data_IF_187645609644
#
_entry.id   IF_187645609644
#
_cell.length_a   1.000
_cell.length_b   1.000
_cell.length_c   1.000
_cell.angle_alpha   90.00
_cell.angle_beta   90.00
_cell.angle_gamma   90.00
#
_symmetry.space_group_name_H-M   'P 1'
#
loop_
_entity.id
_entity.type
_entity.pdbx_description
1 polymer ?
#
# COMPACT_ATOMS: atom_id res chain seq x y z
N UNK A 1 0.40 -12.86 17.93
CA UNK A 1 0.01 -11.65 18.25
C UNK A 1 -0.19 -11.22 17.04
N UNK A 2 -0.24 -11.51 15.97
CA UNK A 2 -0.86 -11.32 14.45
C UNK A 2 -2.20 -11.14 14.33
N UNK A 3 -3.05 -11.78 14.75
CA UNK A 3 -4.25 -12.08 14.75
C UNK A 3 -5.24 -10.29 15.42
N UNK A 4 -4.15 -9.89 15.98
CA UNK A 4 -5.21 -8.71 16.76
C UNK A 4 -4.96 -7.37 15.93
N UNK A 5 -3.56 -7.47 15.97
CA UNK A 5 -2.23 -6.06 14.32
C UNK A 5 -3.41 -6.75 13.04
N UNK A 6 -3.68 -7.96 12.48
CA UNK A 6 -4.59 -8.13 10.93
C UNK A 6 -5.85 -7.54 11.42
N UNK A 7 -6.18 -8.30 12.27
CA UNK A 7 -7.78 -8.00 12.95
C UNK A 7 -8.34 -6.12 12.79
N UNK A 8 -7.33 -5.47 13.56
CA UNK A 8 -7.38 -3.94 13.68
C UNK A 8 -7.00 -3.09 12.31
N UNK A 9 -6.27 -3.60 11.15
CA UNK A 9 -5.80 -3.27 9.80
C UNK A 9 -7.33 -3.73 9.48
N UNK A 10 -8.06 -4.96 9.33
CA UNK A 10 -9.16 -4.68 8.60
C UNK A 10 -10.04 -4.47 8.80
N UNK A 11 -10.23 -4.14 10.28
CA UNK A 11 -11.60 -2.99 10.73
C UNK A 11 -11.15 -1.82 10.26
N UNK A 12 -9.98 -0.84 10.20
CA UNK A 12 -9.60 0.18 9.80
C UNK A 12 -9.70 0.68 8.22
N UNK A 13 -9.32 -0.78 7.01
CA UNK A 13 -9.10 -1.13 5.72
C UNK A 13 -10.80 -0.62 5.42
N UNK A 14 -11.69 -1.59 6.62
CA UNK A 14 -13.08 -1.63 5.86
C UNK A 14 -14.05 -0.10 6.40
N UNK A 15 -13.88 -0.03 7.11
CA UNK A 15 -13.98 1.42 7.71
C UNK A 15 -13.36 2.52 6.35
N UNK A 16 -12.37 2.64 6.12
CA UNK A 16 -11.85 3.16 5.34
C UNK A 16 -12.36 3.46 4.14
N UNK A 17 -12.62 2.59 4.00
CA UNK A 17 -13.08 1.89 2.44
C UNK A 17 -15.02 2.14 2.19
N UNK A 18 -15.47 1.42 2.96
CA UNK A 18 -16.59 2.70 3.20
C UNK A 18 -17.01 3.63 3.33
N UNK A 19 -16.18 4.55 4.18
CA UNK A 19 -16.53 6.21 3.85
C UNK A 19 -15.64 6.55 2.39
N UNK A 20 -15.00 6.29 2.21
CA UNK A 20 -13.87 6.82 0.75
C UNK A 20 -14.69 6.34 -0.69
N UNK A 21 -15.38 5.42 -0.31
CA UNK A 21 -16.52 4.83 -1.50
C UNK A 21 -17.80 5.37 -0.96
N UNK A 22 -18.29 5.96 -0.19
CA UNK A 22 -19.49 6.36 0.43
C UNK A 22 -19.44 8.10 -0.20
N UNK A 23 -18.15 8.33 -0.37
CA UNK A 23 -17.31 10.30 -0.63
C UNK A 23 -17.60 9.99 -2.53
N UNK A 24 -16.54 9.14 -2.69
CA UNK A 24 -16.76 8.67 -4.21
C UNK A 24 -17.70 9.06 -4.92
N UNK A 25 -18.58 7.94 -4.39
CA UNK A 25 -20.09 7.94 -4.88
C UNK A 25 -20.84 8.87 -5.09
N UNK A 26 -20.44 9.77 -3.30
CA UNK A 26 -21.43 11.45 -3.47
C UNK A 26 -21.38 12.00 -4.28
N UNK A 27 -20.19 12.39 -4.86
CA UNK A 27 -19.63 13.60 -5.40
C UNK A 27 -18.87 12.82 -7.09
N UNK A 28 -19.36 11.94 -7.30
CA UNK A 28 -19.09 10.95 -8.53
C UNK A 28 -19.60 11.85 -9.71
N UNK A 29 -20.67 12.97 -9.85
CA UNK A 29 -20.80 13.84 -10.85
C UNK A 29 -19.60 15.18 -10.88
N UNK A 30 -18.74 15.31 -9.73
CA UNK A 30 -18.07 16.15 -10.04
C UNK A 30 -16.48 15.85 -10.84
N UNK A 31 -15.77 16.28 -11.50
CA UNK A 31 -14.98 16.65 -12.28
C UNK A 31 -13.65 16.25 -11.79
N UNK A 32 -13.26 16.88 -10.77
CA UNK A 32 -12.15 17.63 -9.96
C UNK A 32 -11.97 15.95 -9.20
N UNK A 33 -10.38 15.35 -9.46
CA UNK A 33 -9.89 14.87 -8.47
C UNK A 33 -10.69 13.40 -8.36
N UNK A 34 -11.25 13.48 -9.80
CA UNK A 34 -11.81 11.76 -9.82
C UNK A 34 -11.31 10.56 -9.85
N UNK A 35 -9.85 10.84 -10.49
CA UNK A 35 -9.05 9.68 -10.39
C UNK A 35 -8.63 9.11 -9.02
N UNK A 36 -8.09 10.62 -8.02
CA UNK A 36 -7.97 10.35 -6.68
C UNK A 36 -8.53 9.69 -5.79
N UNK A 37 -10.19 9.86 -6.00
CA UNK A 37 -11.43 9.14 -4.91
C UNK A 37 -11.64 8.07 -4.91
N UNK A 38 -11.50 7.40 -6.42
CA UNK A 38 -11.49 6.26 -7.44
C UNK A 38 -10.56 5.40 -6.66
N UNK A 39 -9.14 6.02 -7.19
CA UNK A 39 -7.76 5.08 -6.59
C UNK A 39 -7.64 4.98 -5.55
N UNK A 40 -8.05 6.02 -4.38
CA UNK A 40 -7.95 5.66 -2.69
C UNK A 40 -8.87 4.46 -2.61
N UNK A 41 -10.23 4.81 -2.70
CA UNK A 41 -11.50 3.53 -2.45
C UNK A 41 -11.00 1.78 -2.95
N UNK A 42 -10.20 2.24 -4.02
CA UNK A 42 -9.68 0.58 -4.78
C UNK A 42 -8.39 0.62 -3.39
N UNK A 43 -7.42 1.37 -3.07
CA UNK A 43 -6.49 1.36 -2.73
C UNK A 43 -6.79 0.99 -0.94
N UNK A 44 -7.85 1.20 -0.49
CA UNK A 44 -8.58 0.71 1.15
C UNK A 44 -9.11 -0.64 1.11
N UNK A 45 -9.68 -0.62 0.07
CA UNK A 45 -10.25 -2.01 -0.55
C UNK A 45 -9.40 -3.26 -0.67
N UNK A 46 -8.32 -3.00 -1.47
CA UNK A 46 -7.24 -4.04 -1.95
C UNK A 46 -6.76 -4.31 -0.69
N UNK A 47 -5.96 -3.07 -0.03
CA UNK A 47 -5.43 -3.46 1.29
C UNK A 47 -6.02 -4.35 1.95
N UNK A 48 -7.61 -4.18 2.29
CA UNK A 48 -8.39 -4.75 3.11
C UNK A 48 -8.25 -6.55 2.89
N UNK A 49 -8.63 -6.59 1.56
CA UNK A 49 -8.46 -7.85 0.72
C UNK A 49 -7.27 -8.40 1.49
N UNK A 50 -6.20 -8.04 1.46
CA UNK A 50 -5.38 -8.43 1.26
C UNK A 50 -4.50 -8.92 2.59
N UNK A 51 -5.06 -8.40 3.50
CA UNK A 51 -4.95 -8.24 5.21
C UNK A 51 -5.76 -9.45 5.47
N UNK A 52 -6.86 -9.44 4.79
CA UNK A 52 -7.51 -10.76 4.93
C UNK A 52 -7.04 -12.17 5.01
N UNK A 53 -6.06 -11.66 3.27
CA UNK A 53 -5.33 -13.22 2.78
C UNK A 53 -4.34 -12.97 4.07
N UNK A 54 -3.60 -12.61 4.84
CA UNK A 54 -2.54 -12.68 5.64
C UNK A 54 -2.92 -13.81 6.81
N UNK A 55 -4.37 -13.81 7.31
CA UNK A 55 -4.89 -14.31 8.00
C UNK A 55 -4.97 -15.90 8.29
N UNK A 56 -4.27 -16.90 9.01
CA UNK A 56 -4.33 -18.31 8.59
C UNK A 56 -5.25 -18.92 8.44
N UNK A 57 -5.79 -18.68 9.41
CA UNK A 57 -7.86 -19.08 9.31
C UNK A 57 -8.00 -18.76 7.44
N UNK A 58 -7.95 -17.72 7.13
CA UNK A 58 -8.67 -17.40 5.84
C UNK A 58 -7.29 -18.17 4.67
N UNK A 59 -5.90 -18.05 5.20
CA UNK A 59 -4.86 -18.47 4.25
C UNK A 59 -5.68 -19.98 3.83
N UNK A 60 -5.55 -20.78 4.68
CA UNK A 60 -5.91 -22.34 4.18
C UNK A 60 -7.41 -22.66 3.91
N UNK A 61 -8.37 -21.61 4.09
CA UNK A 61 -9.44 -21.56 3.06
C UNK A 61 -9.61 -21.36 2.01
N UNK A 62 -8.79 -20.42 1.63
CA UNK A 62 -8.42 -20.01 0.08
C UNK A 62 -7.37 -21.21 -0.38
N UNK A 63 -6.97 -21.96 -0.06
CA UNK A 63 -5.08 -22.57 -0.41
C UNK A 63 -6.63 -24.17 -0.70
N UNK A 64 -6.97 -24.77 0.26
CA UNK A 64 -8.57 -25.62 0.47
C UNK A 64 -9.35 -25.01 -0.70
N UNK A 65 -10.17 -24.19 -0.83
CA UNK A 65 -11.31 -23.57 -2.22
C UNK A 65 -9.87 -24.04 -3.76
N UNK A 66 -9.19 -23.69 -3.73
CA UNK A 66 -8.26 -23.19 -4.72
C UNK A 66 -7.46 -24.93 -5.46
N UNK A 67 -7.08 -25.78 -4.61
CA UNK A 67 -6.33 -26.46 -4.61
C UNK A 67 -4.76 -25.89 -4.80
N UNK A 68 -3.80 -24.83 -4.94
CA UNK A 68 -3.25 -24.18 -5.47
C UNK A 68 -2.30 -23.83 -3.50
N UNK A 69 -1.15 -24.53 -3.32
CA UNK A 69 -0.92 -23.77 -2.18
C UNK A 69 -0.14 -22.75 -2.37
N UNK A 70 0.02 -21.33 -1.42
CA UNK A 70 0.40 -20.08 -1.15
C UNK A 70 -1.05 -19.42 -2.42
N UNK A 71 -1.70 -19.72 -2.59
CA UNK A 71 -2.78 -19.06 -3.31
C UNK A 71 -3.11 -17.44 -2.54
N UNK A 72 -3.30 -17.76 -1.24
CA UNK A 72 -3.61 -16.68 -0.66
C UNK A 72 -2.23 -15.80 -0.56
N UNK A 73 -0.93 -16.32 -0.28
CA UNK A 73 -0.11 -15.45 -0.14
C UNK A 73 0.47 -14.26 -1.85
N UNK A 74 0.21 -14.97 -2.65
CA UNK A 74 0.36 -14.64 -4.19
C UNK A 74 -0.81 -13.50 -4.20
N UNK A 75 -2.13 -13.78 -3.65
CA UNK A 75 -3.55 -12.81 -3.42
C UNK A 75 -2.86 -11.68 -3.07
N UNK A 76 -2.15 -11.84 -1.64
CA UNK A 76 -1.74 -10.92 -0.64
C UNK A 76 -1.09 -9.90 -1.34
N UNK A 77 0.28 -10.15 -2.20
CA UNK A 77 1.11 -9.71 -2.42
C UNK A 77 0.65 -9.36 -3.97
N UNK A 78 -0.16 -9.59 -4.79
CA UNK A 78 -1.13 -8.91 -5.92
C UNK A 78 -1.64 -7.75 -5.14
N UNK A 79 -2.25 -8.09 -3.99
CA UNK A 79 -3.43 -6.87 -3.07
C UNK A 79 -2.26 -5.85 -2.74
N UNK A 80 -1.16 -5.95 -2.70
CA UNK A 80 -0.01 -5.23 -2.16
C UNK A 80 0.38 -4.21 -3.42
N UNK A 81 0.56 -4.68 -4.65
CA UNK A 81 1.22 -4.35 -5.46
C UNK A 81 -0.01 -3.28 -6.24
N UNK A 82 -1.41 -3.64 -6.35
CA UNK A 82 -2.53 -3.05 -6.65
C UNK A 82 -2.40 -2.14 -5.87
N UNK A 83 -2.62 -1.74 -4.19
CA UNK A 83 -2.32 -0.81 -3.27
C UNK A 83 -1.43 -0.02 -3.37
N UNK A 84 -0.41 0.02 -3.57
CA UNK A 84 0.35 1.04 -4.18
C UNK A 84 0.40 1.83 -5.14
N UNK A 85 0.30 0.97 -6.43
CA UNK A 85 -0.44 1.34 -7.51
C UNK A 85 -1.05 2.44 -7.54
N UNK A 86 -2.27 1.94 -6.79
CA UNK A 86 -3.62 2.76 -6.98
C UNK A 86 -3.15 4.24 -5.79
N UNK A 87 -2.23 3.91 -4.52
CA UNK A 87 -1.86 5.38 -4.10
C UNK A 87 -0.60 5.97 -4.80
N UNK A 88 -0.36 5.18 -5.45
CA UNK A 88 0.67 6.61 -6.86
C UNK A 88 -0.22 7.37 -7.64
N UNK A 89 -1.21 6.91 -8.28
CA UNK A 89 -2.17 7.34 -8.91
C UNK A 89 -3.00 8.72 -8.24
N UNK A 90 -3.50 8.29 -7.22
CA UNK A 90 -4.13 9.16 -6.38
C UNK A 90 -2.95 10.16 -5.81
N UNK A 91 -2.05 10.14 -5.83
CA UNK A 91 -1.16 11.20 -5.39
C UNK A 91 -0.73 12.05 -6.61
N UNK A 92 -0.40 11.43 -8.00
CA UNK A 92 -0.12 12.04 -9.22
C UNK A 92 -1.46 12.88 -9.32
N UNK A 93 -2.51 12.79 -9.60
CA UNK A 93 -3.97 13.24 -9.58
C UNK A 93 -3.87 14.29 -8.16
N UNK A 94 -3.05 14.06 -7.58
CA UNK A 94 -3.38 15.47 -6.66
C UNK A 94 -1.81 16.95 -6.74
N UNK A 95 -0.85 16.21 -7.31
CA UNK A 95 0.61 16.74 -7.80
C UNK A 95 1.18 17.60 -8.85
N UNK A 96 0.32 16.59 -10.19
CA UNK A 96 0.50 16.89 -11.18
C UNK A 96 -0.09 17.56 -11.79
N UNK A 97 0.13 18.88 -12.55
CA UNK A 97 -0.84 19.64 -13.55
C UNK A 97 -1.80 18.34 -14.91
N UNK A 98 -2.54 19.06 -15.22
CA UNK A 98 -2.86 18.23 -16.05
C UNK A 98 -2.33 18.07 -17.36
N UNK A 99 -1.58 18.58 -18.34
CA UNK A 99 -0.54 18.27 -18.88
C UNK A 99 0.22 17.11 -19.47
N UNK A 100 1.09 16.73 -17.62
CA UNK A 100 1.93 15.65 -17.83
C UNK A 100 1.29 14.19 -17.21
N UNK A 101 -0.45 14.55 -16.77
CA UNK A 101 -0.91 13.51 -16.37
C UNK A 101 -0.98 12.60 -16.58
N UNK A 102 -1.39 12.29 -17.58
CA UNK A 102 -1.82 11.02 -18.23
C UNK A 102 -0.62 10.44 -18.43
N UNK A 103 0.26 10.84 -19.03
CA UNK A 103 1.78 9.85 -19.33
C UNK A 103 2.27 9.52 -17.88
N UNK A 104 2.12 10.16 -16.97
CA UNK A 104 2.30 9.77 -15.55
C UNK A 104 1.59 9.07 -15.25
N UNK A 105 -0.01 8.91 -15.24
CA UNK A 105 -0.85 7.69 -14.82
C UNK A 105 0.15 6.46 -15.84
N UNK A 106 -0.23 6.46 -17.16
CA UNK A 106 -0.03 5.57 -17.77
C UNK A 106 1.28 4.43 -17.48
N UNK A 107 3.11 5.28 -16.98
CA UNK A 107 3.55 5.22 -16.72
C UNK A 107 3.58 4.36 -15.40
N UNK A 108 3.15 4.78 -14.18
CA UNK A 108 2.92 4.35 -12.86
C UNK A 108 1.86 2.71 -13.23
N UNK A 109 1.27 2.86 -14.05
CA UNK A 109 0.36 1.36 -14.53
C UNK A 109 0.95 0.48 -15.13
N UNK A 110 1.64 1.04 -16.35
CA UNK A 110 2.86 0.30 -16.57
C UNK A 110 3.62 -0.62 -15.66
N UNK A 111 4.30 0.05 -15.47
CA UNK A 111 5.18 -0.59 -13.88
C UNK A 111 4.85 -1.40 -12.73
N UNK A 112 3.40 -1.49 -12.17
CA UNK A 112 2.77 -2.17 -11.73
C UNK A 112 2.19 -3.46 -12.87
N UNK A 113 1.74 -3.55 -14.17
CA UNK A 113 1.73 -4.46 -15.02
C UNK A 113 3.04 -5.03 -14.81
N UNK A 114 3.91 -4.84 -14.94
CA UNK A 114 4.95 -4.99 -15.36
C UNK A 114 6.07 -5.91 -14.40
N UNK A 115 5.65 -5.89 -13.34
CA UNK A 115 5.67 -5.97 -11.89
C UNK A 115 5.15 -7.33 -11.83
N UNK A 116 3.54 -7.40 -12.16
CA UNK A 116 2.45 -8.43 -11.64
C UNK A 116 3.26 -9.77 -12.72
N UNK A 117 3.58 -9.38 -14.04
CA UNK A 117 4.18 -10.34 -15.04
C UNK A 117 5.13 -10.77 -14.65
N UNK A 118 6.05 -10.12 -14.32
CA UNK A 118 7.05 -10.75 -13.53
C UNK A 118 6.69 -11.43 -12.05
N UNK A 119 5.90 -11.44 -11.67
CA UNK A 119 5.85 -11.95 -10.31
C UNK A 119 5.47 -13.11 -10.86
N UNK A 120 4.33 -13.24 -11.92
CA UNK A 120 3.33 -14.52 -12.15
C UNK A 120 3.67 -15.58 -12.39
N UNK A 121 5.28 -15.58 -13.22
CA UNK A 121 5.50 -16.77 -14.10
C UNK A 121 6.35 -17.58 -13.00
N UNK A 122 7.53 -16.50 -11.96
CA UNK A 122 8.21 -17.13 -11.44
C UNK A 122 7.43 -17.59 -9.91
N UNK A 123 6.17 -17.58 -9.67
CA UNK A 123 5.40 -17.82 -8.66
C UNK A 123 4.46 -19.26 -9.52
N UNK A 124 4.35 -19.39 -10.65
CA UNK A 124 4.66 -20.74 -11.29
C UNK A 124 5.48 -21.55 -11.43
N UNK A 125 6.19 -21.35 -11.73
CA UNK A 125 7.54 -21.79 -12.16
C UNK A 125 8.03 -22.62 -9.83
N UNK A 126 8.09 -21.78 -9.46
CA UNK A 126 8.57 -21.79 -7.92
C UNK A 126 7.38 -22.54 -7.07
N UNK A 127 6.48 -23.09 -7.26
CA UNK A 127 5.24 -23.24 -6.00
C UNK A 127 5.90 -24.59 -6.27
N UNK A 128 5.51 -25.08 -5.16
CA UNK A 128 5.49 -26.72 -5.02
C UNK A 128 5.13 -26.65 -3.09
N UNK A 129 4.43 -28.16 -3.03
CA UNK A 129 4.01 -28.56 -2.18
C UNK A 129 4.69 -27.91 -0.57
N UNK A 130 5.74 -28.09 -0.82
CA UNK A 130 6.59 -27.88 0.35
C UNK A 130 7.78 -26.46 0.77
N UNK A 131 6.75 -25.27 -0.42
CA UNK A 131 7.76 -23.87 -0.66
C UNK A 131 6.80 -22.84 -0.31
N UNK A 132 7.24 -22.39 0.70
CA UNK A 132 6.31 -20.93 0.85
C UNK A 132 6.66 -19.47 0.16
N UNK A 133 6.49 -18.40 -0.38
CA UNK A 133 6.68 -17.40 -0.55
C UNK A 133 6.94 -16.97 0.44
N UNK A 134 7.55 -17.16 1.26
CA UNK A 134 8.50 -16.40 2.95
C UNK A 134 9.70 -16.13 2.90
N UNK A 135 10.31 -15.40 3.77
CA UNK A 135 11.66 -15.17 4.36
C UNK A 135 12.60 -17.11 4.16
N UNK A 136 11.36 -17.53 5.11
CA UNK A 136 11.80 -19.12 5.40
C UNK A 136 12.51 -20.16 4.15
N UNK A 137 11.90 -19.66 3.01
CA UNK A 137 12.27 -20.22 2.03
C UNK A 137 13.69 -19.33 1.11
N UNK A 138 14.23 -18.76 1.87
CA UNK A 138 15.01 -17.63 1.05
C UNK A 138 16.43 -18.91 -0.13
N UNK A 139 16.70 -19.86 0.84
CA UNK A 139 17.34 -20.70 -0.18
C UNK A 139 16.99 -21.09 -1.49
N UNK A 140 15.75 -21.05 -1.58
CA UNK A 140 15.23 -21.26 -2.77
C UNK A 140 14.96 -19.65 -3.99
N UNK A 141 16.19 -20.06 -4.91
CA UNK A 141 16.37 -18.57 -5.76
C UNK A 141 15.18 -18.30 -6.10
N UNK A 142 14.16 -19.29 -6.76
CA UNK A 142 12.85 -18.69 -7.54
C UNK A 142 12.27 -17.76 -6.43
N UNK A 143 12.31 -18.21 -5.14
CA UNK A 143 11.49 -17.43 -4.36
C UNK A 143 12.10 -16.27 -3.60
N UNK A 144 13.17 -15.76 -3.58
CA UNK A 144 13.89 -14.74 -3.41
C UNK A 144 14.21 -13.87 -4.58
N UNK A 145 14.20 -14.39 -5.89
CA UNK A 145 14.03 -13.95 -6.88
C UNK A 145 12.66 -12.85 -6.86
N UNK A 146 11.49 -13.69 -6.75
CA UNK A 146 10.37 -13.42 -6.62
C UNK A 146 9.86 -12.18 -5.77
N UNK A 147 10.36 -12.37 -4.68
CA UNK A 147 10.14 -11.70 -3.23
C UNK A 147 11.11 -10.05 -3.72
N UNK A 148 12.41 -10.37 -3.96
CA UNK A 148 13.21 -8.83 -4.44
C UNK A 148 12.36 -8.17 -5.18
N UNK A 149 11.89 -9.03 -6.47
CA UNK A 149 10.78 -8.39 -7.25
C UNK A 149 9.56 -7.16 -6.64
N UNK A 150 8.90 -8.13 -5.90
CA UNK A 150 8.08 -7.48 -5.01
C UNK A 150 8.36 -6.48 -4.19
N UNK A 151 9.32 -6.45 -3.29
CA UNK A 151 10.22 -5.97 -2.00
C UNK A 151 10.45 -4.82 -2.99
N UNK A 152 11.38 -4.87 -4.24
CA UNK A 152 11.70 -3.42 -4.86
C UNK A 152 10.31 -2.68 -5.44
N UNK A 153 9.42 -3.29 -5.90
CA UNK A 153 8.64 -2.61 -6.27
C UNK A 153 7.60 -1.46 -4.88
N UNK A 154 7.20 -2.18 -4.03
CA UNK A 154 6.82 -1.81 -2.55
C UNK A 154 7.90 -0.36 -2.07
N UNK A 155 9.49 -0.61 -1.86
CA UNK A 155 10.36 -0.02 -1.56
C UNK A 155 10.74 1.41 -2.78
N UNK A 156 10.39 1.47 -3.99
CA UNK A 156 10.10 2.27 -4.65
C UNK A 156 8.97 3.47 -4.46
N UNK A 157 7.78 2.73 -4.11
CA UNK A 157 6.18 3.11 -4.46
C UNK A 157 6.17 3.73 -2.94
N UNK A 158 6.46 3.38 -1.94
CA UNK A 158 6.22 3.56 -0.93
C UNK A 158 7.65 4.95 -0.70
N UNK A 159 8.79 5.03 -1.74
CA UNK A 159 9.61 5.96 -1.36
C UNK A 159 9.20 7.09 -2.08
N UNK A 160 8.19 6.98 -3.00
CA UNK A 160 7.47 7.91 -4.21
C UNK A 160 6.36 8.71 -3.35
N UNK A 161 5.21 7.88 -2.44
CA UNK A 161 4.72 8.44 -1.85
C UNK A 161 5.19 9.15 -0.44
N UNK A 162 6.12 8.49 0.19
CA UNK A 162 6.74 10.16 1.09
C UNK A 162 7.37 11.09 0.53
N UNK A 163 7.75 11.43 -0.52
CA UNK A 163 8.26 12.41 -1.38
C UNK A 163 7.27 13.05 -1.61
N UNK A 164 6.15 12.77 -2.45
CA UNK A 164 5.30 13.55 -2.50
C UNK A 164 4.49 13.66 -1.56
N UNK A 165 4.06 13.29 -0.26
CA UNK A 165 3.11 13.53 0.84
C UNK A 165 3.85 14.24 1.29
N UNK A 166 5.35 14.52 1.77
CA UNK A 166 5.71 15.81 2.43
C UNK A 166 6.10 16.44 1.69
N UNK A 167 6.06 16.76 0.03
CA UNK A 167 5.99 18.03 -0.27
C UNK A 167 5.04 18.67 -0.46
N UNK A 168 3.69 17.99 -0.36
CA UNK A 168 2.44 18.42 -0.37
C UNK A 168 1.79 18.87 1.17
N UNK A 169 2.61 18.41 1.69
CA UNK A 169 2.31 18.57 3.54
C UNK A 169 2.81 20.25 3.56
N UNK A 170 4.29 19.78 3.13
CA UNK A 170 5.23 21.42 3.52
C UNK A 170 4.38 22.18 2.41
N UNK A 171 3.67 22.41 1.09
CA UNK A 171 2.84 23.39 0.66
C UNK A 171 1.55 23.92 1.72
N UNK A 172 1.14 22.68 1.76
CA UNK A 172 -0.46 23.06 2.84
C UNK A 172 -0.15 23.32 3.92
N UNK A 173 1.18 23.32 4.98
CA UNK A 173 1.54 24.40 5.97
C UNK A 173 1.28 25.33 5.68
N UNK A 174 2.10 25.67 4.44
CA UNK A 174 2.44 27.36 4.11
C UNK A 174 0.99 28.03 3.49
N UNK A 175 0.12 27.03 3.18
CA UNK A 175 -1.16 27.94 2.86
C UNK A 175 -1.67 27.76 4.46
N UNK A 176 -1.59 27.34 5.40
CA UNK A 176 -2.47 27.55 6.60
C UNK A 176 -3.39 26.95 6.78
N UNK A 177 -3.70 25.28 6.15
CA UNK A 177 -3.74 23.68 6.08
C UNK A 177 -3.52 23.05 6.79
N UNK A 178 -3.44 23.47 8.28
CA UNK A 178 -3.02 22.35 9.29
C UNK A 178 -2.96 21.06 8.70
N UNK A 179 -5.08 20.98 9.21
CA UNK A 179 -5.23 19.13 9.41
C UNK A 179 -4.27 18.85 7.76
N UNK A 180 -4.75 19.55 7.13
CA UNK A 180 -4.60 18.91 5.70
C UNK A 180 -2.88 18.20 5.39
N UNK A 181 -1.93 19.68 5.96
CA UNK A 181 -0.29 19.06 5.98
C UNK A 181 -0.35 17.93 6.97
N UNK A 182 -0.68 17.84 8.24
CA UNK A 182 -0.69 16.16 9.29
C UNK A 182 -0.97 15.36 8.57
N UNK A 183 -2.31 15.35 7.90
CA UNK A 183 -2.61 14.04 7.79
C UNK A 183 -1.60 13.63 6.59
N UNK A 184 -1.17 14.39 5.63
CA UNK A 184 0.09 14.24 4.66
C UNK A 184 1.58 13.86 5.09
N UNK A 185 1.35 14.05 6.17
CA UNK A 185 2.63 13.90 7.27
C UNK A 185 2.59 12.49 7.72
N UNK A 186 1.68 12.53 8.37
CA UNK A 186 1.50 10.95 8.83
C UNK A 186 1.49 10.01 7.84
N UNK A 187 0.84 10.33 6.41
CA UNK A 187 1.16 9.34 5.16
C UNK A 187 2.47 9.49 4.95
N UNK A 188 3.12 10.39 4.79
CA UNK A 188 4.61 10.39 4.72
C UNK A 188 4.96 9.41 5.48
N UNK A 189 5.05 9.39 6.48
CA UNK A 189 5.81 8.60 8.30
C UNK A 189 5.07 7.25 7.84
N UNK A 190 4.09 7.00 7.06
CA UNK A 190 3.43 5.93 7.13
C UNK A 190 4.14 5.11 5.81
N UNK A 191 4.34 5.67 5.09
CA UNK A 191 5.51 4.85 3.73
C UNK A 191 6.63 4.86 3.83
N UNK A 192 7.20 5.70 4.65
CA UNK A 192 8.31 5.55 5.50
C UNK A 192 8.63 4.42 6.18
N UNK A 193 7.66 3.78 6.80
CA UNK A 193 7.45 2.53 7.52
C UNK A 193 7.40 1.39 6.24
N UNK A 194 6.53 1.53 5.08
CA UNK A 194 6.37 0.68 3.96
C UNK A 194 8.22 0.33 3.39
N UNK A 195 8.86 1.26 2.85
CA UNK A 195 9.90 1.45 2.78
C UNK A 195 10.75 0.35 3.89
N UNK A 196 10.94 0.88 5.10
CA UNK A 196 11.75 0.18 5.81
C UNK A 196 11.14 -1.07 6.04
N UNK A 197 9.71 -1.91 5.77
CA UNK A 197 9.39 -3.05 6.19
C UNK A 197 9.70 -3.87 4.80
N UNK A 198 10.21 -3.20 3.61
CA UNK A 198 10.88 -3.61 2.45
C UNK A 198 12.13 -3.83 2.43
N UNK A 199 12.97 -2.62 2.82
CA UNK A 199 14.70 -3.01 3.57
C UNK A 199 14.70 -4.04 4.11
N UNK A 200 13.67 -4.46 5.43
CA UNK A 200 13.84 -5.80 6.41
C UNK A 200 14.20 -6.84 5.78
N UNK A 201 12.81 -6.88 4.75
CA UNK A 201 12.90 -8.54 3.92
C UNK A 201 14.10 -8.49 2.87
N UNK A 202 14.25 -7.36 2.57
CA UNK A 202 14.69 -7.15 1.03
C UNK A 202 16.02 -7.69 1.87
N UNK A 203 16.80 -6.78 2.43
CA UNK A 203 18.34 -7.30 3.60
C UNK A 203 18.38 -8.49 3.72
N UNK A 204 17.42 -9.19 4.73
CA UNK A 204 17.49 -10.65 4.90
C UNK A 204 17.43 -11.17 3.92
N UNK A 205 17.13 -11.56 2.74
CA UNK A 205 17.01 -11.77 1.86
C UNK A 205 18.86 -11.91 0.67
N UNK A 206 19.01 -10.50 0.62
CA UNK A 206 20.62 -10.47 0.24
C UNK A 206 21.69 -11.07 1.14
N UNK A 207 21.10 -10.83 3.17
CA UNK A 207 22.16 -11.20 4.06
C UNK A 207 22.44 -13.05 3.74
N UNK A 208 21.74 -13.76 3.60
CA UNK A 208 20.78 -15.11 3.51
C UNK A 208 21.63 -15.37 2.07
N UNK A 209 21.35 -14.99 1.09
CA UNK A 209 22.21 -15.49 -0.29
C UNK A 209 23.55 -15.18 -0.31
N UNK A 210 24.10 -14.19 0.72
CA UNK A 210 25.82 -13.68 1.50
C UNK A 210 26.27 -14.86 2.56
N UNK A 211 25.47 -15.73 2.99
CA UNK A 211 25.29 -16.69 4.16
C UNK A 211 25.76 -16.26 5.20
N UNK A 212 25.42 -15.39 5.26
CA UNK A 212 25.15 -14.26 6.86
C UNK A 212 24.04 -14.42 7.23
N UNK A 213 22.70 -14.75 7.66
CA UNK A 213 21.15 -14.48 7.58
C UNK A 213 21.21 -14.23 9.04
N UNK A 214 20.99 -13.32 10.01
CA UNK A 214 20.18 -13.09 10.75
C UNK A 214 19.37 -14.03 11.56
N UNK A 215 19.14 -14.04 12.83
CA UNK A 215 17.77 -15.27 13.32
C UNK A 215 16.84 -14.30 12.71
N UNK A 216 15.59 -15.56 11.74
CA UNK A 216 14.99 -15.22 11.27
C UNK A 216 13.41 -15.13 12.14
N UNK A 217 13.37 -15.06 13.32
CA UNK A 217 12.71 -14.80 14.33
C UNK A 217 12.34 -13.20 14.72
N UNK A 218 13.35 -12.46 14.27
CA UNK A 218 13.85 -11.21 14.12
C UNK A 218 12.98 -10.55 13.31
N UNK A 219 13.04 -11.11 11.74
CA UNK A 219 12.50 -10.53 10.66
C UNK A 219 10.90 -11.09 10.73
N UNK A 220 10.67 -12.13 10.89
CA UNK A 220 9.18 -12.21 11.50
C UNK A 220 8.12 -11.54 12.26
N UNK A 221 8.81 -10.59 13.46
CA UNK A 221 8.39 -10.12 14.33
C UNK A 221 8.70 -8.76 13.92
N UNK A 222 9.33 -8.20 13.62
CA UNK A 222 9.82 -6.76 12.77
C UNK A 222 9.08 -6.53 11.40
N UNK A 223 8.79 -7.31 10.57
CA UNK A 223 8.72 -6.78 9.23
C UNK A 223 6.83 -6.78 9.28
N UNK A 224 5.90 -7.88 9.89
CA UNK A 224 4.59 -7.54 10.27
C UNK A 224 4.16 -6.13 10.55
N UNK A 225 4.85 -5.87 12.04
CA UNK A 225 4.60 -4.70 12.89
C UNK A 225 4.77 -3.54 11.71
N UNK A 226 6.18 -3.55 11.38
CA UNK A 226 6.20 -2.31 10.01
C UNK A 226 5.03 -1.93 9.28
N UNK A 227 4.71 -3.27 8.29
CA UNK A 227 3.32 -3.52 7.38
C UNK A 227 2.16 -3.40 8.08
N UNK A 228 1.94 -3.58 9.93
CA UNK A 228 0.97 -3.27 9.80
C UNK A 228 0.80 -1.85 10.40
N UNK A 229 1.41 -1.44 10.85
CA UNK A 229 1.56 0.38 11.25
C UNK A 229 1.92 1.16 10.16
N UNK A 230 2.09 0.75 8.87
CA UNK A 230 2.01 1.40 7.87
C UNK A 230 0.54 1.68 7.12
N UNK A 231 0.17 0.63 7.35
CA UNK A 231 -1.15 0.39 6.78
C UNK A 231 -2.06 1.35 7.41
N UNK A 232 -2.20 1.08 8.86
CA UNK A 232 -2.59 2.04 9.86
C UNK A 232 -2.78 3.59 9.41
N UNK A 233 -1.70 4.57 9.83
CA UNK A 233 -0.52 5.31 9.61
C UNK A 233 -1.46 5.92 8.40
N UNK A 234 -1.23 4.94 7.08
CA UNK A 234 -1.57 5.57 5.74
C UNK A 234 -2.90 5.87 5.63
N UNK A 235 -4.05 5.00 6.08
CA UNK A 235 -5.15 4.99 6.16
C UNK A 235 -5.79 6.35 6.68
N UNK A 236 -5.12 6.35 8.35
CA UNK A 236 -5.75 7.49 8.77
C UNK A 236 -4.90 9.10 8.52
N UNK A 237 -3.64 9.47 8.10
CA UNK A 237 -3.30 9.96 7.25
C UNK A 237 -4.34 10.66 6.30
N UNK A 238 -4.26 9.35 5.18
CA UNK A 238 -5.06 10.48 3.98
C UNK A 238 -6.37 10.81 4.41
N UNK A 239 -6.83 9.79 5.38
CA UNK A 239 -8.38 9.75 5.61
C UNK A 239 -8.43 11.75 6.78
N UNK A 240 -7.53 11.89 7.69
CA UNK A 240 -7.56 13.16 8.42
C UNK A 240 -7.07 14.27 7.11
N UNK A 241 -5.64 14.05 5.72
CA UNK A 241 -5.81 14.81 4.77
C UNK A 241 -7.13 15.62 4.04
N UNK A 242 -7.89 14.59 3.95
CA UNK A 242 -9.14 14.71 3.22
C UNK A 242 -10.46 14.90 4.37
N UNK A 243 -10.35 14.84 5.36
CA UNK A 243 -11.14 15.81 6.23
C UNK A 243 -11.00 17.28 6.18
N UNK A 244 -9.09 17.77 6.82
CA UNK A 244 -8.87 19.02 6.73
C UNK A 244 -8.99 19.72 5.46
N UNK A 245 -9.22 19.04 3.84
CA UNK A 245 -9.62 20.13 3.13
C UNK A 245 -10.91 20.63 2.71
N UNK A 246 -11.62 19.47 3.42
CA UNK A 246 -13.09 19.52 3.60
C UNK A 246 -13.59 20.83 3.85
N UNK A 247 -12.66 20.73 5.47
CA UNK A 247 -12.80 21.84 6.73
C UNK A 247 -12.39 23.21 5.57
N UNK A 248 -11.63 23.11 4.97
CA UNK A 248 -10.96 24.29 4.63
C UNK A 248 -12.02 25.03 3.41
N UNK A 249 -12.60 24.01 2.53
CA UNK A 249 -13.39 24.23 2.22
C UNK A 249 -14.96 24.63 2.14
N UNK A 250 -15.41 24.51 3.54
CA UNK A 250 -16.81 25.18 3.76
C UNK A 250 -16.34 26.71 4.71
N UNK A 251 -15.51 26.93 5.03
CA UNK A 251 -14.38 28.04 5.60
C UNK A 251 -14.59 28.85 4.56
N UNK A 252 -14.22 28.55 3.65
CA UNK A 252 -14.02 29.66 2.25
C UNK A 252 -15.50 29.85 1.82
N UNK A 253 -16.41 29.14 1.54
CA UNK A 253 -17.78 29.12 0.97
C UNK A 253 -18.32 30.03 2.18
N UNK A 254 -18.46 30.26 3.56
CA UNK A 254 -19.06 30.63 4.40
C UNK A 254 -18.62 32.16 4.53
N UNK A 255 -17.24 32.11 4.75
CA UNK A 255 -16.73 34.03 4.27
C UNK A 255 -16.84 34.41 2.89
N UNK A 256 -17.46 33.96 1.79
CA UNK A 256 -18.00 34.72 0.69
C UNK A 256 -19.56 34.96 0.59
N UNK A 257 -19.90 34.55 2.35
CA UNK A 257 -21.36 34.79 1.95
C UNK A 257 -21.70 35.76 3.27
N UNK A 258 -20.89 36.48 3.59
CA UNK A 258 -20.94 37.75 4.78
C UNK A 258 -20.59 38.94 3.52
#
# INVERSE_FOLDING_TARGET
MDGIVFGLCALVCIAGTALSGREAWRQRARAEYRVARFTRTVAFGVCGVGVLLAVPTVENLVESMTGMNNAAKLGAHICAVLWCGSLQLMLVDWSYNQDVLKASLYARIAFGVCVLMAMLPLFVETSGESIEFTTEYAAAPGVTVYLMVYLGYVAITCGEIAFLCSGMALSARRSGHIWTASGLAVSATAALFGVAYAASKGSYLVMHYLGHPWPLRYEEVVSPLLAGLAVIALITGLTMAMVGRRIAARKAVGSTAV
#
